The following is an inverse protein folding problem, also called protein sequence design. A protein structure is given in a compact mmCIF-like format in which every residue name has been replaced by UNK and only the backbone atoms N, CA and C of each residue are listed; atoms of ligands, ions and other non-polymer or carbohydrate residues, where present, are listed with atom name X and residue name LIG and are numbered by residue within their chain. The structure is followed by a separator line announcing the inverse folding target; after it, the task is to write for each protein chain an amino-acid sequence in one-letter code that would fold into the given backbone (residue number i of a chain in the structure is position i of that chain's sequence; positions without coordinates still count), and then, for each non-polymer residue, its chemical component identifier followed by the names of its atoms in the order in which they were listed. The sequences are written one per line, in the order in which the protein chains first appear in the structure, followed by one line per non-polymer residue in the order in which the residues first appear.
data_IF_978583489120
#
_entry.id   IF_978583489120
#
_cell.length_a   1.000
_cell.length_b   1.000
_cell.length_c   1.000
_cell.angle_alpha   90.00
_cell.angle_beta   90.00
_cell.angle_gamma   90.00
#
_symmetry.space_group_name_H-M   'P 1'
#
loop_
_entity.id
_entity.type
_entity.pdbx_description
1 polymer ?
#
# COMPACT_ATOMS: atom_id res chain seq x y z
N UNK A 1 12.18 38.52 70.11
CA UNK A 1 13.23 37.73 69.60
C UNK A 1 12.83 36.73 68.40
N UNK A 2 12.95 36.29 67.19
CA UNK A 2 12.14 35.31 65.66
C UNK A 2 12.09 33.99 66.54
N UNK A 3 10.56 33.65 65.88
CA UNK A 3 10.65 32.81 65.08
C UNK A 3 10.06 33.09 63.82
N UNK A 4 10.01 32.81 62.38
CA UNK A 4 9.44 31.94 61.33
C UNK A 4 8.22 33.11 60.61
N UNK A 5 8.80 33.64 59.53
CA UNK A 5 8.07 34.48 58.48
C UNK A 5 8.02 33.21 57.11
N UNK A 6 6.93 32.52 56.76
CA UNK A 6 6.62 31.69 55.98
C UNK A 6 6.57 32.51 54.94
N UNK A 7 7.37 32.70 54.06
CA UNK A 7 7.23 33.25 52.62
C UNK A 7 7.09 32.55 51.91
N UNK A 8 5.28 32.75 51.19
CA UNK A 8 4.58 32.14 50.40
C UNK A 8 5.57 32.26 48.96
N UNK A 9 6.75 31.68 48.39
CA UNK A 9 6.87 32.01 47.12
C UNK A 9 5.83 31.02 46.37
N UNK A 10 5.31 32.06 45.20
CA UNK A 10 5.24 31.93 43.16
C UNK A 10 5.85 31.20 43.16
N UNK A 11 6.25 30.14 42.59
CA UNK A 11 7.21 29.34 41.52
C UNK A 11 6.48 29.62 40.24
N UNK A 12 7.40 30.68 39.51
CA UNK A 12 6.93 31.00 37.95
C UNK A 12 7.34 29.83 37.24
N UNK A 13 6.34 28.86 36.83
CA UNK A 13 6.98 27.69 35.71
C UNK A 13 7.01 28.56 34.12
N UNK A 14 8.54 28.67 34.08
CA UNK A 14 8.83 29.35 32.44
C UNK A 14 8.73 28.16 32.22
N UNK A 15 7.45 27.39 31.73
CA UNK A 15 7.55 26.82 30.18
C UNK A 15 7.94 27.19 29.35
N UNK A 16 9.58 27.26 28.62
CA UNK A 16 10.14 27.13 27.39
C UNK A 16 9.46 26.56 26.17
N UNK A 17 8.40 26.62 25.75
CA UNK A 17 8.06 26.28 24.62
C UNK A 17 8.54 26.76 23.16
N UNK A 18 8.86 25.51 22.53
CA UNK A 18 9.79 25.62 21.36
C UNK A 18 8.61 25.51 20.60
N UNK A 19 7.64 26.94 19.80
CA UNK A 19 6.76 27.18 19.12
C UNK A 19 7.60 26.76 17.70
N UNK A 20 6.86 25.44 17.50
CA UNK A 20 7.25 25.17 15.94
C UNK A 20 6.17 26.15 14.72
N UNK A 21 6.97 26.91 14.11
CA UNK A 21 6.27 28.20 13.30
C UNK A 21 4.97 27.14 12.18
N UNK A 22 4.38 26.91 12.89
CA UNK A 22 2.91 26.44 11.85
C UNK A 22 1.95 26.94 11.88
N UNK A 23 1.51 28.35 12.51
CA UNK A 23 0.49 28.65 13.55
C UNK A 23 0.43 30.18 13.74
N UNK A 24 1.14 30.76 12.61
CA UNK A 24 0.98 32.20 12.40
C UNK A 24 0.53 32.71 11.33
N UNK A 25 -0.87 32.61 10.92
CA UNK A 25 -1.68 33.23 9.89
C UNK A 25 -2.99 33.40 9.87
N UNK A 26 -3.58 33.24 11.53
CA UNK A 26 -4.88 33.71 11.89
C UNK A 26 -5.42 34.58 12.70
N UNK A 27 -4.33 35.27 13.41
CA UNK A 27 -4.78 36.63 14.31
C UNK A 27 -3.44 37.45 14.35
N UNK A 28 -4.24 38.45 12.89
CA UNK A 28 -3.53 40.11 13.23
C UNK A 28 -4.60 40.31 12.30
N UNK A 29 -5.48 41.45 12.63
CA UNK A 29 -7.05 41.52 12.58
C UNK A 29 -7.00 42.66 10.87
N UNK A 30 -7.70 42.34 9.96
CA UNK A 30 -7.81 43.18 9.30
C UNK A 30 -9.56 43.50 9.44
N UNK A 31 -9.80 44.53 9.35
CA UNK A 31 -11.31 45.35 9.11
C UNK A 31 -11.58 44.60 8.06
N UNK A 32 -13.28 44.66 8.34
CA UNK A 32 -14.30 44.21 7.08
C UNK A 32 -14.00 44.81 6.03
N UNK A 33 -12.99 44.85 5.29
CA UNK A 33 -13.14 45.84 3.54
C UNK A 33 -14.45 45.32 3.02
N UNK A 34 -15.46 46.32 3.16
CA UNK A 34 -16.33 45.95 1.98
C UNK A 34 -15.50 45.77 0.22
N UNK A 35 -16.04 44.61 0.60
CA UNK A 35 -15.72 44.44 -1.28
C UNK A 35 -16.35 44.27 -1.83
N UNK A 36 -16.40 45.48 -2.94
CA UNK A 36 -16.79 45.48 -4.08
C UNK A 36 -16.64 44.08 -4.23
N UNK A 37 -17.78 43.60 -5.33
CA UNK A 37 -18.26 42.42 -6.37
C UNK A 37 -17.08 42.95 -7.68
N UNK A 38 -15.45 42.72 -7.52
CA UNK A 38 -15.39 42.61 -8.90
C UNK A 38 -15.24 40.81 -9.26
N UNK A 39 -15.99 41.08 -10.06
CA UNK A 39 -16.01 39.54 -10.65
C UNK A 39 -14.67 39.09 -11.60
N UNK A 40 -14.17 38.57 -10.57
CA UNK A 40 -12.26 37.67 -11.49
C UNK A 40 -13.00 36.82 -12.37
N UNK A 41 -13.45 36.93 -13.18
CA UNK A 41 -13.97 35.76 -14.55
C UNK A 41 -12.27 34.66 -14.87
N UNK A 42 -12.66 33.56 -13.89
CA UNK A 42 -11.70 32.84 -13.76
C UNK A 42 -12.03 32.07 -14.96
N UNK A 43 -11.78 31.46 -16.36
CA UNK A 43 -11.82 31.16 -17.25
C UNK A 43 -12.22 29.17 -16.71
N UNK A 44 -13.90 28.86 -16.29
CA UNK A 44 -14.09 27.58 -16.55
C UNK A 44 -13.64 26.89 -17.46
N UNK A 45 -12.57 26.08 -16.85
CA UNK A 45 -11.79 25.07 -17.55
C UNK A 45 -12.66 23.58 -17.84
N UNK A 46 -13.30 24.10 -18.90
CA UNK A 46 -14.22 22.70 -19.13
C UNK A 46 -13.30 21.50 -19.77
N UNK A 47 -13.00 20.71 -18.79
CA UNK A 47 -12.48 19.55 -19.61
C UNK A 47 -13.42 18.67 -19.65
N UNK A 48 -13.32 18.89 -21.26
CA UNK A 48 -14.21 17.35 -21.97
C UNK A 48 -13.37 16.22 -21.65
N UNK A 49 -13.54 15.62 -20.88
CA UNK A 49 -13.21 14.51 -20.94
C UNK A 49 -14.06 13.53 -21.47
N UNK A 50 -12.82 12.67 -22.65
CA UNK A 50 -13.25 11.84 -23.57
C UNK A 50 -13.35 10.21 -22.51
N UNK A 51 -14.79 10.04 -22.29
CA UNK A 51 -14.94 8.67 -22.02
C UNK A 51 -14.10 7.11 -22.74
N UNK A 52 -13.02 6.97 -22.02
CA UNK A 52 -12.38 6.19 -22.53
C UNK A 52 -13.06 4.54 -21.60
N UNK A 53 -13.64 4.14 -22.58
CA UNK A 53 -14.66 2.59 -22.51
C UNK A 53 -13.34 1.54 -22.70
N UNK A 54 -13.22 0.60 -21.72
CA UNK A 54 -12.65 -0.99 -21.81
C UNK A 54 -12.95 -1.26 -22.97
N UNK A 55 -11.77 -1.83 -23.42
CA UNK A 55 -11.50 -2.59 -25.02
C UNK A 55 -12.62 -3.73 -24.94
N UNK A 56 -12.77 -4.18 -23.77
CA UNK A 56 -13.91 -5.36 -23.90
C UNK A 56 -14.71 -5.18 -22.65
N UNK A 57 -16.24 -5.68 -22.36
CA UNK A 57 -17.11 -5.50 -21.51
C UNK A 57 -17.52 -6.90 -21.17
N UNK A 58 -17.92 -7.06 -19.80
CA UNK A 58 -16.93 -6.31 -18.53
C UNK A 58 -15.69 -6.28 -18.98
N UNK A 59 -15.46 -5.07 -18.58
CA UNK A 59 -13.63 -4.65 -18.11
C UNK A 59 -13.05 -5.26 -16.80
N UNK A 60 -14.00 -5.78 -16.21
CA UNK A 60 -13.45 -6.70 -14.78
C UNK A 60 -15.20 -7.34 -14.13
N UNK A 61 -14.62 -8.33 -13.24
CA UNK A 61 -15.71 -9.08 -12.75
C UNK A 61 -15.77 -8.30 -11.27
N UNK A 62 -16.86 -8.37 -10.76
CA UNK A 62 -17.41 -7.44 -9.24
C UNK A 62 -17.51 -8.16 -8.64
N UNK A 63 -17.13 -8.75 -7.32
CA UNK A 63 -18.12 -9.39 -6.38
C UNK A 63 -18.26 -8.97 -4.67
N UNK A 64 -19.36 -8.86 -4.77
CA UNK A 64 -19.56 -8.10 -3.12
C UNK A 64 -20.03 -9.02 -2.05
N UNK A 65 -19.42 -9.30 -1.11
CA UNK A 65 -19.75 -9.77 0.16
C UNK A 65 -20.34 -8.96 1.19
N UNK A 66 -21.80 -8.71 1.79
CA UNK A 66 -21.83 -7.21 2.45
C UNK A 66 -22.36 -8.46 3.82
N UNK A 67 -22.66 -7.89 5.43
CA UNK A 67 -23.44 -8.14 6.01
C UNK A 67 -22.85 -8.93 7.08
N UNK A 68 -21.65 -9.28 6.65
CA UNK A 68 -21.05 -10.23 7.63
C UNK A 68 -20.71 -9.14 9.12
N UNK A 69 -21.09 -10.45 9.79
CA UNK A 69 -20.32 -10.01 11.29
C UNK A 69 -19.57 -9.95 11.61
N UNK A 70 -18.33 -9.36 11.44
CA UNK A 70 -16.68 -9.34 11.83
C UNK A 70 -16.09 -10.63 12.35
N UNK A 71 -16.33 -11.41 11.68
CA UNK A 71 -15.42 -13.01 12.14
C UNK A 71 -15.25 -13.85 10.93
N UNK A 72 -13.91 -13.66 10.34
CA UNK A 72 -13.04 -14.94 9.67
C UNK A 72 -13.62 -16.00 8.63
N UNK A 73 -14.44 -15.40 7.77
CA UNK A 73 -15.12 -16.12 6.71
C UNK A 73 -15.80 -14.99 5.18
N UNK A 74 -15.00 -13.61 5.61
CA UNK A 74 -15.65 -12.90 4.16
C UNK A 74 -14.57 -12.91 3.34
N UNK A 75 -13.46 -13.29 3.19
CA UNK A 75 -12.67 -13.66 2.31
C UNK A 75 -13.26 -15.04 1.93
N UNK A 76 -13.04 -16.24 2.44
CA UNK A 76 -13.42 -17.24 2.20
C UNK A 76 -15.07 -17.40 1.16
N UNK A 77 -15.66 -16.64 1.95
CA UNK A 77 -17.50 -16.19 1.10
C UNK A 77 -17.09 -15.48 -0.04
N UNK A 78 -16.47 -14.71 -0.07
CA UNK A 78 -15.98 -13.76 -1.65
C UNK A 78 -15.31 -14.94 -2.83
N UNK A 79 -14.26 -15.80 -2.09
CA UNK A 79 -13.57 -17.40 -3.13
C UNK A 79 -14.92 -18.04 -3.26
N UNK A 80 -15.75 -18.30 -2.48
CA UNK A 80 -16.77 -19.64 -3.23
C UNK A 80 -17.60 -18.30 -3.80
N UNK A 81 -17.83 -16.86 -3.72
CA UNK A 81 -18.63 -16.40 -4.54
C UNK A 81 -18.36 -16.37 -5.90
N UNK A 82 -16.98 -15.93 -5.94
CA UNK A 82 -16.29 -16.13 -7.13
C UNK A 82 -16.35 -16.92 -8.05
N UNK A 83 -16.46 -18.36 -7.04
CA UNK A 83 -16.16 -19.85 -8.16
C UNK A 83 -17.65 -20.20 -8.63
N UNK A 84 -18.39 -19.79 -7.64
CA UNK A 84 -19.89 -19.87 -8.13
C UNK A 84 -20.58 -19.11 -9.80
N UNK A 85 -19.84 -18.03 -9.59
CA UNK A 85 -19.67 -17.54 -10.80
C UNK A 85 -18.41 -17.52 -11.53
N UNK A 86 -17.70 -18.60 -11.78
CA UNK A 86 -16.99 -19.34 -12.73
C UNK A 86 -15.04 -18.39 -12.89
N UNK A 87 -15.39 -17.89 -11.79
CA UNK A 87 -14.04 -17.43 -11.28
C UNK A 87 -13.11 -18.35 -10.33
N UNK A 88 -12.26 -19.47 -10.47
CA UNK A 88 -11.51 -20.08 -9.34
C UNK A 88 -10.50 -19.47 -8.81
N UNK A 89 -10.50 -19.58 -7.46
CA UNK A 89 -9.86 -19.02 -7.11
C UNK A 89 -8.32 -19.68 -6.94
N UNK A 90 -8.64 -21.10 -6.87
CA UNK A 90 -7.60 -22.29 -6.84
C UNK A 90 -6.95 -23.04 -8.30
N UNK A 91 -5.72 -22.55 -8.68
CA UNK A 91 -5.58 -23.72 -10.04
C UNK A 91 -5.18 -24.97 -9.46
N UNK A 92 -5.73 -25.18 -10.14
CA UNK A 92 -6.21 -27.07 -9.75
C UNK A 92 -6.76 -27.48 -11.39
N UNK A 93 -6.26 -29.03 -11.73
CA UNK A 93 -6.65 -29.76 -12.73
C UNK A 93 -8.08 -30.51 -11.85
N UNK A 94 -8.67 -30.04 -10.93
CA UNK A 94 -9.99 -30.76 -10.15
C UNK A 94 -10.60 -29.75 -10.37
N UNK A 95 -12.05 -29.67 -10.88
CA UNK A 95 -12.98 -29.16 -11.05
C UNK A 95 -13.66 -28.90 -9.95
N UNK A 96 -14.05 -27.80 -9.19
CA UNK A 96 -14.60 -27.53 -7.86
C UNK A 96 -15.21 -26.93 -7.74
N UNK A 97 -16.18 -26.24 -6.67
CA UNK A 97 -16.59 -24.52 -6.28
C UNK A 97 -15.37 -23.77 -6.42
N UNK A 98 -14.19 -23.34 -5.92
CA UNK A 98 -13.76 -22.72 -6.13
C UNK A 98 -12.21 -23.01 -7.00
N UNK A 99 -12.04 -24.20 -7.40
CA UNK A 99 -10.85 -24.62 -7.77
C UNK A 99 -11.47 -25.07 -9.37
N UNK A 100 -10.23 -24.65 -10.18
CA UNK A 100 -10.30 -25.38 -11.81
C UNK A 100 -8.85 -24.61 -12.46
N UNK A 101 -9.02 -25.47 -13.93
CA UNK A 101 -7.99 -24.95 -14.25
C UNK A 101 -7.20 -23.16 -15.13
N UNK A 102 -6.77 -22.68 -14.75
CA UNK A 102 -6.67 -21.32 -14.83
C UNK A 102 -7.02 -20.65 -13.79
N UNK A 103 -7.30 -20.88 -12.48
CA UNK A 103 -7.22 -20.14 -11.10
C UNK A 103 -6.15 -19.15 -10.88
N UNK A 104 -6.61 -18.40 -10.21
CA UNK A 104 -5.78 -17.27 -9.78
C UNK A 104 -4.44 -17.46 -8.92
N UNK A 105 -4.87 -18.52 -8.41
CA UNK A 105 -3.10 -18.76 -6.97
C UNK A 105 -3.35 -20.00 -7.06
N UNK A 106 -1.71 -20.70 -8.13
CA UNK A 106 -1.37 -22.00 -8.13
C UNK A 106 -0.99 -22.40 -6.45
N UNK A 107 -0.66 -23.47 -6.51
CA UNK A 107 -0.10 -24.21 -5.21
C UNK A 107 1.33 -23.73 -5.04
N UNK A 108 2.22 -23.39 -5.66
CA UNK A 108 3.62 -23.01 -5.77
C UNK A 108 3.86 -21.51 -6.58
N UNK A 109 2.65 -20.77 -6.20
CA UNK A 109 2.81 -19.13 -6.27
C UNK A 109 3.77 -18.57 -5.39
N UNK A 110 4.07 -17.36 -5.67
CA UNK A 110 4.44 -16.65 -4.71
C UNK A 110 3.68 -15.45 -4.89
N UNK A 111 3.22 -15.00 -3.55
CA UNK A 111 2.14 -14.10 -3.35
C UNK A 111 2.24 -13.22 -2.46
N UNK A 112 2.48 -11.75 -3.20
CA UNK A 112 2.50 -10.00 -2.23
C UNK A 112 1.04 -10.17 -2.28
N UNK A 113 1.32 -9.85 -0.36
CA UNK A 113 -0.29 -9.40 -0.03
C UNK A 113 0.12 -7.72 -0.15
N UNK A 114 -0.01 -7.06 -1.14
CA UNK A 114 -0.01 -5.91 -0.81
C UNK A 114 -0.73 -5.12 -0.02
N UNK A 115 -0.67 -4.35 1.19
CA UNK A 115 -1.11 -4.11 2.54
C UNK A 115 -0.98 -2.59 2.26
N UNK A 116 -2.00 -1.93 3.45
CA UNK A 116 -1.72 -0.30 3.59
C UNK A 116 -0.85 -0.53 4.75
N UNK A 117 0.35 0.18 5.06
CA UNK A 117 0.90 -0.08 6.71
C UNK A 117 1.91 1.34 6.36
N UNK A 118 1.50 2.38 5.82
CA UNK A 118 1.79 3.86 5.76
C UNK A 118 1.01 4.32 7.04
N UNK A 119 -0.36 4.11 7.05
CA UNK A 119 -0.85 4.77 8.70
C UNK A 119 -1.22 3.71 9.15
N UNK A 120 -1.49 3.35 10.51
CA UNK A 120 -2.01 2.85 11.66
C UNK A 120 -3.48 2.77 11.99
N UNK A 121 -4.27 2.17 12.84
CA UNK A 121 -5.40 2.31 13.24
C UNK A 121 -6.09 2.22 11.91
N UNK A 122 -7.79 3.18 11.50
CA UNK A 122 -8.50 3.28 10.29
C UNK A 122 -7.89 3.68 9.70
N UNK A 123 -6.40 3.87 9.07
CA UNK A 123 -5.90 4.08 8.19
C UNK A 123 -5.20 3.27 7.51
N UNK A 124 -4.58 2.36 8.24
CA UNK A 124 -4.18 0.68 7.97
C UNK A 124 -4.89 -0.39 7.44
N UNK A 125 -4.74 -1.32 6.40
CA UNK A 125 -5.54 -2.82 6.57
C UNK A 125 -5.83 -3.32 7.61
N UNK A 126 -6.73 -3.79 7.68
CA UNK A 126 -7.15 -4.99 8.30
C UNK A 126 -6.66 -5.65 8.68
N UNK A 127 -6.03 -5.96 9.73
CA UNK A 127 -5.23 -7.21 10.39
C UNK A 127 -5.75 -9.06 9.92
N UNK A 128 -7.73 -8.89 10.99
CA UNK A 128 -7.92 -9.96 10.62
C UNK A 128 -8.02 -10.23 8.70
N UNK A 129 -8.31 -9.34 8.19
CA UNK A 129 -8.77 -9.76 7.20
C UNK A 129 -7.10 -9.78 6.71
N UNK A 130 -5.91 -10.02 6.35
CA UNK A 130 -4.97 -10.26 6.21
C UNK A 130 -4.90 -11.89 6.71
N UNK A 131 -4.80 -12.03 7.74
CA UNK A 131 -5.06 -13.44 8.39
C UNK A 131 -5.87 -14.03 7.77
N UNK A 132 -6.89 -13.91 7.33
CA UNK A 132 -7.79 -14.38 6.67
C UNK A 132 -7.73 -15.12 5.32
N UNK A 133 -6.77 -13.95 4.22
CA UNK A 133 -6.23 -13.99 3.15
C UNK A 133 -5.02 -14.91 3.35
N UNK A 134 -4.56 -14.75 4.16
CA UNK A 134 -3.10 -15.95 4.19
C UNK A 134 -3.82 -17.38 4.66
N UNK A 135 -4.79 -17.35 5.18
CA UNK A 135 -5.16 -19.02 5.94
C UNK A 135 -6.06 -19.40 4.60
N UNK A 136 -7.09 -18.36 3.70
CA UNK A 136 -7.72 -19.05 2.32
C UNK A 136 -6.36 -19.46 1.46
N UNK A 137 -4.83 -18.76 0.83
CA UNK A 137 -4.41 -19.25 0.20
C UNK A 137 -3.50 -20.44 0.63
N UNK A 138 -2.77 -20.66 2.14
CA UNK A 138 -2.28 -22.04 2.86
C UNK A 138 -3.20 -22.91 2.77
N UNK A 139 -4.31 -22.89 2.30
CA UNK A 139 -5.53 -23.83 2.87
C UNK A 139 -5.94 -23.93 0.84
N UNK A 140 -4.79 -23.67 0.26
CA UNK A 140 -4.69 -24.69 -1.17
C UNK A 140 -5.48 -25.90 -0.64
N UNK A 141 -5.60 -25.88 -2.01
CA UNK A 141 -6.90 -28.15 -1.82
C UNK A 141 -5.94 -29.23 -1.85
N UNK A 142 -5.09 -28.61 -2.95
CA UNK A 142 -3.67 -29.45 -3.45
C UNK A 142 -2.23 -29.34 -2.03
N UNK A 143 -2.41 -28.60 -1.70
CA UNK A 143 -1.62 -28.12 -0.24
C UNK A 143 -0.68 -26.71 -1.08
N UNK A 144 -0.41 -25.92 -0.60
CA UNK A 144 0.27 -24.88 -0.49
C UNK A 144 1.88 -24.70 -0.15
N UNK A 145 2.78 -24.78 -1.25
CA UNK A 145 4.22 -24.63 -0.91
C UNK A 145 4.92 -23.76 -1.83
N UNK A 146 4.25 -22.73 -2.18
CA UNK A 146 4.95 -21.23 -2.24
C UNK A 146 5.33 -20.49 -1.43
N UNK A 147 4.99 -19.48 -1.38
CA UNK A 147 5.62 -18.33 -0.67
C UNK A 147 4.39 -16.88 -0.39
N UNK A 148 4.06 -16.32 0.61
CA UNK A 148 2.88 -15.16 0.88
C UNK A 148 4.03 -14.15 1.49
N UNK A 149 4.57 -12.87 1.05
CA UNK A 149 4.80 -11.72 1.40
C UNK A 149 3.95 -10.68 1.79
N UNK A 150 3.63 -10.48 3.05
CA UNK A 150 2.95 -9.20 3.32
C UNK A 150 3.48 -7.91 3.34
N UNK A 151 3.72 -6.95 1.85
CA UNK A 151 4.27 -5.89 1.60
C UNK A 151 3.40 -4.61 1.23
N UNK A 152 4.46 -3.58 2.25
CA UNK A 152 4.36 -2.04 1.55
C UNK A 152 5.47 -1.87 2.55
N UNK A 153 6.06 -0.45 2.73
CA UNK A 153 5.57 0.90 1.83
C UNK A 153 6.93 1.28 1.23
N UNK A 154 6.73 1.82 0.24
CA UNK A 154 7.72 2.81 -0.23
C UNK A 154 8.31 4.58 -0.39
N UNK A 155 7.28 4.65 0.74
CA UNK A 155 7.31 6.12 0.58
C UNK A 155 7.86 7.06 1.66
N UNK A 156 8.42 6.12 2.45
CA UNK A 156 9.32 6.66 3.77
C UNK A 156 9.54 8.13 4.37
N UNK A 157 8.90 9.30 3.68
CA UNK A 157 8.76 10.24 4.89
C UNK A 157 7.10 10.82 4.97
N UNK A 158 6.26 9.78 4.97
CA UNK A 158 5.08 9.66 5.45
C UNK A 158 4.62 8.64 6.31
N UNK A 159 3.55 9.18 7.41
CA UNK A 159 3.07 7.67 7.90
C UNK A 159 2.92 8.19 9.17
N UNK A 160 2.26 7.45 9.99
CA UNK A 160 1.49 7.66 11.51
C UNK A 160 2.37 8.23 12.46
N UNK A 161 4.12 7.74 12.15
CA UNK A 161 5.22 8.42 13.01
C UNK A 161 6.08 9.19 12.04
N UNK A 162 5.86 9.53 10.69
CA UNK A 162 6.34 10.73 10.53
C UNK A 162 7.61 10.28 8.95
N UNK A 163 7.67 8.58 9.58
CA UNK A 163 8.95 8.32 8.84
C UNK A 163 8.77 7.34 8.08
N UNK A 164 7.54 6.76 7.44
CA UNK A 164 7.27 5.98 6.30
C UNK A 164 6.71 5.11 6.86
N UNK A 165 6.39 3.93 6.56
CA UNK A 165 5.09 2.59 7.03
C UNK A 165 5.89 2.00 8.05
N UNK A 166 4.95 1.00 8.82
CA UNK A 166 5.56 0.41 9.56
C UNK A 166 4.20 -1.00 9.36
N UNK A 167 4.99 -2.76 9.19
CA UNK A 167 4.08 -3.43 9.62
C UNK A 167 3.77 -3.86 11.05
N UNK A 168 4.48 -3.49 12.02
CA UNK A 168 4.64 -3.58 13.17
C UNK A 168 3.40 -2.54 13.86
N UNK A 169 2.98 -1.80 13.44
CA UNK A 169 2.16 -0.91 14.36
C UNK A 169 1.61 -1.33 15.24
N UNK A 170 1.18 -0.94 16.47
CA UNK A 170 0.49 -1.58 17.56
C UNK A 170 -0.79 -1.13 17.83
N UNK A 171 -1.15 0.09 17.21
CA UNK A 171 -2.52 0.63 16.85
C UNK A 171 -3.31 -0.30 16.09
N UNK A 172 -4.39 -0.76 15.75
CA UNK A 172 -4.83 -1.26 14.35
C UNK A 172 -5.87 -1.39 14.35
N UNK A 173 -6.94 -1.61 13.11
CA UNK A 173 -8.80 -1.37 13.13
C UNK A 173 -8.90 -3.19 13.04
N UNK A 174 -8.50 -3.83 13.86
CA UNK A 174 -8.81 -5.40 13.72
C UNK A 174 -9.74 -5.87 15.02
N UNK A 175 -10.57 -6.39 15.24
CA UNK A 175 -10.90 -7.01 16.46
C UNK A 175 -10.08 -7.34 17.70
N UNK A 176 -9.12 -8.15 17.18
CA UNK A 176 -7.67 -8.67 18.46
C UNK A 176 -7.10 -7.24 17.99
N UNK A 177 -6.92 -6.05 18.62
CA UNK A 177 -6.32 -4.87 19.07
C UNK A 177 -4.94 -4.98 19.72
N UNK A 178 -4.53 -6.58 19.44
CA UNK A 178 -3.57 -6.92 19.63
C UNK A 178 -2.43 -7.20 18.43
N UNK A 179 -3.04 -6.92 17.45
CA UNK A 179 -2.49 -7.53 16.40
C UNK A 179 -2.10 -6.54 14.92
N UNK A 180 -0.99 -6.92 14.75
CA UNK A 180 0.33 -6.05 13.78
C UNK A 180 0.35 -7.54 12.46
N UNK A 181 0.48 -6.72 11.11
CA UNK A 181 0.77 -7.51 10.32
C UNK A 181 2.01 -8.47 10.50
N UNK A 182 3.08 -8.37 11.51
CA UNK A 182 4.19 -8.56 11.65
C UNK A 182 3.04 -9.98 12.54
N UNK A 183 2.58 -9.87 13.47
CA UNK A 183 1.83 -10.49 14.52
C UNK A 183 1.28 -11.52 13.61
N UNK A 184 0.31 -11.08 13.04
CA UNK A 184 -0.10 -12.29 11.87
C UNK A 184 0.32 -13.05 10.80
N UNK A 185 1.76 -12.67 10.33
CA UNK A 185 2.70 -13.19 9.95
C UNK A 185 3.46 -14.07 10.95
N UNK A 186 3.43 -13.93 11.79
CA UNK A 186 4.40 -14.78 12.85
C UNK A 186 3.48 -16.32 13.24
N UNK A 187 1.87 -16.33 13.07
CA UNK A 187 1.21 -17.12 13.38
C UNK A 187 1.15 -18.36 12.56
N UNK A 188 1.93 -18.01 11.23
CA UNK A 188 2.32 -19.04 10.08
C UNK A 188 3.49 -19.50 9.92
N UNK A 189 4.26 -18.27 9.97
CA UNK A 189 5.61 -18.81 9.57
C UNK A 189 6.74 -20.04 10.52
N UNK A 190 6.25 -20.66 11.17
CA UNK A 190 6.52 -21.35 11.73
C UNK A 190 6.24 -22.81 11.02
N UNK A 191 5.17 -23.10 9.74
CA UNK A 191 4.40 -24.02 9.08
C UNK A 191 4.63 -24.00 7.95
N UNK A 192 4.64 -22.55 7.51
CA UNK A 192 4.57 -22.12 6.08
C UNK A 192 5.69 -20.84 5.59
N UNK A 193 5.94 -20.63 4.51
CA UNK A 193 6.83 -19.87 4.00
C UNK A 193 5.99 -18.20 3.72
N UNK A 194 5.75 -17.50 4.92
CA UNK A 194 5.27 -16.40 5.04
C UNK A 194 5.83 -15.21 5.91
N UNK A 195 6.27 -14.12 5.08
CA UNK A 195 7.06 -13.39 5.85
C UNK A 195 6.13 -12.13 5.45
N UNK A 196 6.86 -10.51 6.40
CA UNK A 196 6.91 -9.41 6.09
C UNK A 196 8.30 -8.52 5.17
N UNK A 197 7.69 -8.02 4.43
CA UNK A 197 8.62 -6.88 3.65
C UNK A 197 8.35 -5.73 4.03
N UNK A 198 9.53 -4.24 4.47
CA UNK A 198 8.78 -3.38 4.43
C UNK A 198 9.83 -2.53 3.36
N UNK A 199 9.20 -2.00 2.13
CA UNK A 199 9.81 -1.64 1.04
C UNK A 199 10.66 -0.29 1.84
N UNK A 200 10.24 0.48 2.57
CA UNK A 200 10.96 1.62 3.33
C UNK A 200 12.66 1.34 3.67
N UNK A 201 12.73 0.27 3.38
CA UNK A 201 13.94 -0.17 4.25
C UNK A 201 15.11 -0.09 2.64
N UNK A 202 14.42 0.09 1.68
CA UNK A 202 15.37 -0.45 0.24
C UNK A 202 15.03 0.88 -0.61
N UNK A 203 14.00 1.51 0.03
CA UNK A 203 13.22 2.72 -0.96
C UNK A 203 14.01 3.58 -1.50
N UNK A 204 15.47 4.22 -0.55
CA UNK A 204 16.50 4.81 -1.16
C UNK A 204 17.40 4.52 -2.27
N UNK A 205 17.83 3.02 -2.26
CA UNK A 205 18.40 2.18 -3.27
C UNK A 205 18.34 1.99 -4.47
N UNK A 206 18.54 3.02 -5.44
CA UNK A 206 18.58 3.02 -6.66
C UNK A 206 19.33 1.23 -7.25
N UNK A 207 18.92 0.69 -7.61
CA UNK A 207 19.21 -0.92 -8.07
C UNK A 207 19.04 -0.98 -9.64
N UNK A 208 19.84 -1.87 -10.33
CA UNK A 208 19.34 -1.74 -12.15
C UNK A 208 18.81 -3.54 -11.76
N UNK A 209 18.39 -4.19 -12.53
CA UNK A 209 17.52 -5.56 -13.10
C UNK A 209 18.46 -6.95 -12.31
N UNK A 210 18.04 -7.65 -11.53
CA UNK A 210 18.39 -8.80 -11.71
C UNK A 210 18.84 -9.16 -12.76
N UNK A 211 18.76 -9.32 -14.29
CA UNK A 211 19.21 -9.76 -15.42
C UNK A 211 20.14 -8.99 -16.08
N UNK A 212 20.27 -7.93 -15.12
CA UNK A 212 21.61 -6.98 -15.89
C UNK A 212 22.34 -7.24 -14.25
N UNK A 213 22.77 -8.27 -13.65
CA UNK A 213 23.76 -8.67 -12.81
C UNK A 213 23.74 -8.11 -11.67
N UNK A 214 22.84 -7.33 -11.48
CA UNK A 214 22.26 -6.40 -9.76
C UNK A 214 21.79 -7.37 -9.14
N UNK A 215 22.37 -7.95 -7.94
CA UNK A 215 21.60 -8.98 -6.65
C UNK A 215 21.41 -8.03 -5.72
N UNK A 216 21.37 -6.67 -5.60
CA UNK A 216 21.02 -6.06 -4.55
C UNK A 216 19.79 -5.97 -4.15
N UNK A 217 19.09 -5.79 -3.13
CA UNK A 217 17.85 -5.41 -3.05
C UNK A 217 17.39 -3.76 -2.89
N UNK A 218 16.67 -3.14 -4.03
CA UNK A 218 16.92 -1.66 -3.97
C UNK A 218 14.98 -1.94 -4.77
N UNK A 219 15.06 -0.30 -5.46
CA UNK A 219 14.52 0.27 -6.22
C UNK A 219 14.98 -0.05 -7.95
N UNK A 220 14.29 -0.44 -8.70
CA UNK A 220 14.59 -0.01 -9.80
C UNK A 220 13.59 0.92 -10.74
N UNK A 221 14.13 1.81 -11.59
CA UNK A 221 13.58 3.37 -11.89
C UNK A 221 13.42 2.91 -13.74
N UNK A 222 12.25 3.03 -14.03
CA UNK A 222 12.24 2.94 -15.42
C UNK A 222 13.02 4.21 -15.96
N UNK A 223 13.77 4.55 -17.58
CA UNK A 223 14.81 5.47 -18.07
C UNK A 223 14.24 6.73 -17.63
N UNK A 224 12.64 6.86 -18.10
CA UNK A 224 12.30 8.34 -17.97
C UNK A 224 11.35 8.30 -17.35
N UNK A 225 10.80 9.84 -17.47
CA UNK A 225 9.15 10.40 -16.93
C UNK A 225 8.43 10.66 -17.83
N UNK A 226 7.24 9.88 -17.61
CA UNK A 226 5.93 9.49 -18.35
C UNK A 226 5.54 10.73 -18.88
N UNK A 227 5.28 11.16 -19.97
CA UNK A 227 5.12 12.73 -20.40
C UNK A 227 4.04 12.81 -20.56
N UNK A 228 2.86 11.86 -20.03
CA UNK A 228 1.24 12.36 -20.01
C UNK A 228 0.75 12.71 -18.51
N UNK A 229 1.37 11.15 -17.68
CA UNK A 229 0.99 10.91 -16.57
C UNK A 229 2.15 11.87 -15.45
N UNK A 230 3.68 12.13 -15.69
CA UNK A 230 4.40 12.98 -14.83
C UNK A 230 5.08 12.21 -13.93
N UNK A 231 4.79 10.48 -14.19
CA UNK A 231 5.21 9.77 -12.89
C UNK A 231 7.02 9.22 -13.58
N UNK A 232 7.73 8.88 -12.84
CA UNK A 232 8.73 8.06 -12.96
C UNK A 232 8.31 6.91 -12.71
N UNK A 233 8.18 5.79 -13.22
CA UNK A 233 7.91 4.29 -12.60
C UNK A 233 9.15 3.81 -11.91
N UNK A 234 8.72 3.37 -10.89
CA UNK A 234 9.83 2.32 -10.20
C UNK A 234 9.12 1.37 -9.07
N UNK A 235 9.73 0.32 -9.16
CA UNK A 235 9.93 -0.64 -8.01
C UNK A 235 10.40 -1.68 -7.50
N UNK A 236 9.83 -1.84 -6.36
CA UNK A 236 11.09 -2.73 -5.34
C UNK A 236 11.40 -4.19 -6.06
N UNK A 237 12.64 -4.56 -6.34
CA UNK A 237 13.66 -5.68 -6.45
C UNK A 237 14.11 -6.20 -5.00
N UNK A 238 13.75 -7.75 -4.95
CA UNK A 238 14.07 -7.70 -3.32
C UNK A 238 14.73 -9.03 -3.09
N UNK A 239 15.36 -9.93 -2.05
CA UNK A 239 15.57 -11.27 -1.95
C UNK A 239 14.72 -11.54 -0.48
N UNK A 240 13.70 -12.47 -0.61
CA UNK A 240 12.94 -12.35 0.59
C UNK A 240 13.93 -13.35 1.66
N UNK A 241 13.59 -13.47 2.66
CA UNK A 241 14.24 -14.49 4.04
C UNK A 241 14.31 -15.74 3.57
N UNK A 242 13.29 -16.32 2.70
CA UNK A 242 13.34 -17.70 2.32
C UNK A 242 13.94 -18.27 1.07
N UNK A 243 14.78 -16.78 0.84
CA UNK A 243 15.75 -17.10 -0.83
C UNK A 243 15.25 -17.09 -2.04
N UNK A 244 14.17 -16.22 -2.11
CA UNK A 244 13.20 -16.04 -2.93
C UNK A 244 13.40 -14.55 -3.29
N UNK A 245 13.60 -14.80 -4.61
CA UNK A 245 14.41 -12.96 -5.47
C UNK A 245 13.05 -13.25 -6.70
N UNK A 246 12.20 -11.44 -6.02
CA UNK A 246 11.03 -10.85 -6.66
C UNK A 246 11.87 -9.55 -7.04
N UNK A 247 11.62 -9.52 -8.98
CA UNK A 247 11.18 -8.00 -8.89
C UNK A 247 9.83 -8.05 -9.03
N UNK A 248 9.13 -6.84 -8.51
CA UNK A 248 7.82 -6.69 -8.54
C UNK A 248 7.16 -6.66 -9.79
N UNK A 249 8.20 -6.43 -11.14
CA UNK A 249 7.69 -5.63 -12.15
C UNK A 249 7.99 -7.34 -13.16
N UNK A 250 8.69 -7.85 -12.41
CA UNK A 250 9.19 -8.85 -14.48
C UNK A 250 9.39 -10.36 -12.97
N UNK A 251 8.88 -10.59 -12.40
CA UNK A 251 8.18 -11.80 -11.26
C UNK A 251 9.63 -12.49 -9.99
N UNK A 252 9.53 -13.80 -10.51
CA UNK A 252 10.64 -14.45 -9.78
C UNK A 252 11.49 -14.73 -10.55
N UNK A 253 12.94 -14.42 -10.07
CA UNK A 253 14.44 -14.36 -10.78
C UNK A 253 14.97 -15.92 -10.23
N UNK A 254 15.44 -16.41 -11.52
CA UNK A 254 16.16 -17.88 -11.18
C UNK A 254 17.19 -17.88 -11.58
N UNK A 255 18.87 -17.90 -10.82
CA UNK A 255 19.59 -17.13 -11.03
C UNK A 255 20.41 -18.99 -12.22
N UNK A 256 20.15 -19.64 -11.47
CA UNK A 256 20.42 -20.83 -12.47
C UNK A 256 20.09 -20.89 -13.78
N UNK A 257 18.97 -20.12 -14.08
CA UNK A 257 18.12 -20.24 -15.61
C UNK A 257 18.54 -19.00 -16.52
N UNK A 258 18.45 -17.63 -15.21
CA UNK A 258 18.65 -16.31 -15.87
C UNK A 258 17.71 -15.94 -16.73
N UNK A 259 17.04 -16.25 -16.00
CA UNK A 259 14.85 -16.37 -16.22
C UNK A 259 14.34 -15.44 -15.25
N UNK A 260 12.98 -15.07 -15.62
CA UNK A 260 11.89 -14.67 -14.63
C UNK A 260 11.50 -15.59 -14.68
N UNK A 261 10.32 -16.13 -13.92
CA UNK A 261 8.77 -16.83 -13.90
C UNK A 261 7.40 -15.72 -13.34
N UNK A 262 6.78 -16.29 -14.20
CA UNK A 262 5.40 -15.67 -14.13
C UNK A 262 4.68 -15.86 -12.64
N UNK A 263 5.16 -16.94 -12.38
CA UNK A 263 4.54 -17.04 -11.10
C UNK A 263 4.43 -15.91 -9.53
N UNK A 264 4.66 -15.41 -9.73
CA UNK A 264 4.26 -14.09 -8.93
C UNK A 264 3.00 -13.47 -9.09
N UNK A 265 2.48 -13.44 -7.71
CA UNK A 265 1.09 -13.06 -7.86
C UNK A 265 0.87 -11.71 -6.77
N UNK A 266 -0.32 -10.55 -7.18
CA UNK A 266 0.27 -9.66 -6.03
C UNK A 266 -1.72 -9.20 -5.98
N UNK A 267 -2.09 -9.44 -4.59
CA UNK A 267 -3.44 -8.85 -3.88
C UNK A 267 -3.35 -7.61 -3.32
N UNK A 268 -3.72 -6.91 -3.75
CA UNK A 268 -4.06 -5.63 -2.95
C UNK A 268 -5.01 -5.21 -2.44
N UNK A 269 -4.62 -5.01 -0.94
CA UNK A 269 -5.77 -4.99 0.11
C UNK A 269 -5.67 -3.68 0.62
N UNK A 270 -6.23 -2.90 -0.54
CA UNK A 270 -6.52 -0.98 -0.02
C UNK A 270 -7.50 -1.27 1.05
N UNK A 271 -7.43 0.49 1.36
CA UNK A 271 -8.42 0.80 2.81
C UNK A 271 -8.94 2.10 1.93
N UNK A 272 -10.53 1.79 1.67
CA UNK A 272 -11.31 3.25 1.53
C UNK A 272 -11.48 3.59 2.36
N UNK A 273 -11.19 5.13 2.54
CA UNK A 273 -11.10 6.36 3.08
C UNK A 273 -11.25 7.83 2.56
N UNK A 274 -11.52 8.50 3.35
CA UNK A 274 -11.76 9.95 2.68
C UNK A 274 -10.55 10.62 2.81
N UNK A 275 -9.70 11.65 1.56
CA UNK A 275 -8.49 11.80 1.64
C UNK A 275 -8.91 13.67 0.74
N UNK A 276 -8.14 14.58 1.46
CA UNK A 276 -8.22 15.85 1.72
C UNK A 276 -8.34 16.62 0.22
N UNK A 277 -7.30 15.50 -0.50
CA UNK A 277 -6.57 16.16 -2.01
C UNK A 277 -6.95 15.23 -3.06
N UNK A 278 -8.00 14.06 -2.75
CA UNK A 278 -8.44 13.45 -3.89
C UNK A 278 -9.59 12.46 -3.94
N UNK A 279 -10.45 13.37 -2.52
CA UNK A 279 -11.66 12.76 -2.18
C UNK A 279 -11.59 11.45 -1.62
N UNK A 280 -11.60 10.48 -2.08
CA UNK A 280 -11.13 9.11 -1.62
C UNK A 280 -9.53 8.71 -1.80
N UNK A 281 -8.97 7.26 -1.16
CA UNK A 281 -8.43 6.09 -1.57
C UNK A 281 -8.68 4.94 -1.97
N UNK A 282 -8.40 4.05 -2.70
CA UNK A 282 -8.93 2.71 -2.84
C UNK A 282 -8.04 2.00 -3.91
N UNK A 283 -7.73 1.02 -4.51
CA UNK A 283 -7.14 0.35 -5.57
C UNK A 283 -6.21 1.01 -6.21
N UNK A 284 -6.45 2.06 -7.26
CA UNK A 284 -5.19 2.63 -7.92
C UNK A 284 -4.54 3.37 -6.85
N UNK A 285 -5.08 4.18 -5.99
CA UNK A 285 -4.38 5.16 -4.97
C UNK A 285 -3.34 4.28 -4.15
N UNK A 286 -3.59 3.14 -3.73
CA UNK A 286 -2.46 2.47 -2.87
C UNK A 286 -1.91 1.83 -3.31
N UNK A 287 -1.52 1.47 -4.57
CA UNK A 287 -0.03 1.18 -5.54
C UNK A 287 1.23 2.60 -5.38
N UNK A 288 0.49 3.67 -4.45
CA UNK A 288 1.25 4.48 -4.10
C UNK A 288 2.51 4.23 -3.32
N UNK A 289 2.33 2.98 -2.38
CA UNK A 289 2.76 2.36 -1.34
C UNK A 289 4.20 1.54 -1.94
N UNK A 290 3.65 1.30 -3.47
CA UNK A 290 4.83 0.38 -4.51
C UNK A 290 6.03 1.45 -4.74
N UNK A 291 5.93 2.57 -5.17
CA UNK A 291 6.70 3.25 -5.90
C UNK A 291 7.86 3.99 -5.21
N UNK A 292 9.13 4.07 -5.11
CA UNK A 292 9.95 5.20 -4.17
C UNK A 292 9.43 6.26 -4.17
N UNK A 293 8.87 7.08 -3.44
CA UNK A 293 8.63 7.99 -3.59
C UNK A 293 9.78 9.15 -3.49
N UNK A 294 10.79 8.55 -3.17
CA UNK A 294 11.67 9.74 -2.64
C UNK A 294 12.72 9.69 -4.02
N UNK A 295 13.04 8.40 -4.48
CA UNK A 295 13.44 7.93 -5.45
C UNK A 295 13.50 9.15 -6.82
N UNK A 296 11.91 9.02 -7.25
CA UNK A 296 11.10 9.78 -8.12
C UNK A 296 11.05 10.98 -7.85
N UNK A 297 10.83 11.43 -6.58
CA UNK A 297 10.76 13.01 -6.72
C UNK A 297 12.28 13.72 -6.74
N UNK A 298 13.78 13.43 -6.45
CA UNK A 298 14.90 13.59 -6.60
C UNK A 298 15.19 13.73 -8.12
N UNK A 299 14.26 12.87 -9.62
CA UNK A 299 14.18 12.72 -10.37
C UNK A 299 13.75 13.67 -11.08
N UNK A 300 12.32 13.99 -10.46
CA UNK A 300 11.56 15.01 -11.02
C UNK A 300 10.20 14.47 -11.60
N UNK A 301 10.27 13.12 -11.36
CA UNK A 301 8.84 12.06 -11.81
C UNK A 301 8.42 11.98 -10.52
N UNK A 302 8.06 12.86 -9.42
CA UNK A 302 7.63 12.47 -7.97
C UNK A 302 6.18 11.86 -7.99
N UNK A 303 5.89 11.04 -7.56
CA UNK A 303 4.48 10.11 -7.61
C UNK A 303 3.48 10.43 -6.93
N UNK A 304 3.38 11.53 -6.20
CA UNK A 304 2.80 12.61 -5.41
C UNK A 304 2.05 13.25 -5.96
N UNK A 305 2.97 14.30 -6.74
CA UNK A 305 2.62 15.50 -8.12
C UNK A 305 1.89 14.62 -9.35
N UNK A 306 1.76 13.32 -9.39
CA UNK A 306 1.60 12.66 -10.56
C UNK A 306 0.02 12.07 -10.50
N UNK A 307 -0.61 12.12 -9.38
CA UNK A 307 -1.83 11.57 -9.15
C UNK A 307 -2.83 12.22 -9.75
N UNK A 308 -2.84 13.45 -10.00
CA UNK A 308 -3.82 14.14 -10.53
C UNK A 308 -3.64 13.74 -12.76
N UNK A 309 -2.43 13.30 -12.94
CA UNK A 309 -2.36 13.13 -14.43
C UNK A 309 -2.62 11.76 -14.49
N UNK A 310 -2.94 10.73 -13.48
CA UNK A 310 -3.13 9.51 -13.93
C UNK A 310 -2.16 8.97 -13.39
N UNK A 311 -1.07 9.43 -12.81
CA UNK A 311 0.70 8.09 -12.70
C UNK A 311 0.53 7.02 -11.84
N UNK A 312 -0.50 6.98 -11.09
CA UNK A 312 -0.71 5.28 -10.02
C UNK A 312 -1.71 4.51 -11.32
N UNK A 313 -2.39 5.04 -12.12
CA UNK A 313 -2.57 3.94 -13.06
C UNK A 313 -1.36 3.41 -14.06
N UNK A 314 -0.63 4.66 -14.30
CA UNK A 314 0.59 4.24 -15.42
C UNK A 314 1.52 3.51 -14.38
N UNK A 315 1.66 3.35 -13.26
CA UNK A 315 2.31 2.91 -12.41
C UNK A 315 2.25 1.36 -12.14
N UNK A 316 0.77 1.06 -11.86
CA UNK A 316 0.32 -0.94 -11.93
C UNK A 316 0.05 -1.04 -13.17
N UNK A 317 -0.18 -0.33 -14.15
CA UNK A 317 -0.29 -1.15 -15.92
C UNK A 317 1.59 -1.31 -16.17
N UNK A 318 2.45 -0.56 -15.52
CA UNK A 318 3.77 -0.91 -16.24
C UNK A 318 5.07 -1.76 -15.19
N UNK A 319 4.05 -1.92 -14.02
CA UNK A 319 4.89 -2.90 -13.12
C UNK A 319 3.81 -4.01 -12.76
#
# INVERSE_FOLDING_TARGET
MSPSTRRKSLALIATSGVLTTLGIYFLLGRKPNTSTSTSSNKPETFIKLEERSAITQPASDIFVVSGLAGLETGFKTLVDLMGEHGTAFYNSSILKRSQGPGGLIARDDVVILKVNSQWDERGGTNTDLIKEVINVIISHPEGFVGEIVVADNGQAQYGSTGHGGSLSYERNNAEDSKQSCQRVVDIFSSSFKVSTWLWDDITLRKVDEYSEGDMEDGYVLDSGINPDTKIRVSYPKFKTKYGTYISFKKGIWHEDLKSYSDNLKVINIPVLKTHSGYGVTACVKHYMGVTSDKLTSRSGGHAHSSIGYGGMGTQMAQT
#
